data_IF_662049763217
#
_entry.id   IF_662049763217
#
_cell.length_a   1.000
_cell.length_b   1.000
_cell.length_c   1.000
_cell.angle_alpha   90.00
_cell.angle_beta   90.00
_cell.angle_gamma   90.00
#
_symmetry.space_group_name_H-M   'P 1'
#
loop_
_entity.id
_entity.type
_entity.pdbx_description
1 polymer ?
#
# COMPACT_ATOMS: atom_id res chain seq x y z
N UNK A 1 -9.08 -7.24 4.24
CA UNK A 1 -9.18 -6.76 5.03
C UNK A 1 -9.95 -5.42 5.19
N UNK A 2 -11.06 -5.14 5.98
CA UNK A 2 -12.28 -4.68 5.99
C UNK A 2 -11.71 -3.08 6.25
N UNK A 3 -11.06 -2.39 6.35
CA UNK A 3 -10.76 -1.32 6.77
C UNK A 3 -9.85 -0.55 5.04
N UNK A 4 -9.87 -1.47 3.85
CA UNK A 4 -9.82 -1.38 2.89
C UNK A 4 -11.09 -0.87 2.08
N UNK A 5 -12.23 -1.20 2.20
CA UNK A 5 -13.48 -0.57 2.07
C UNK A 5 -13.56 0.54 2.52
N UNK A 6 -12.91 1.00 3.91
CA UNK A 6 -13.31 2.17 4.37
C UNK A 6 -12.63 3.53 4.12
N UNK A 7 -11.33 3.05 3.47
CA UNK A 7 -10.40 4.06 2.25
C UNK A 7 -11.30 4.66 1.60
N UNK A 8 -12.14 3.86 0.68
CA UNK A 8 -12.71 4.21 -0.50
C UNK A 8 -14.16 5.76 0.05
N UNK A 9 -14.09 5.63 0.93
CA UNK A 9 -15.25 6.64 2.07
C UNK A 9 -14.60 6.98 2.98
N UNK A 10 -13.44 7.24 3.61
CA UNK A 10 -13.03 7.77 4.53
C UNK A 10 -12.91 9.51 4.13
N UNK A 11 -12.93 10.10 5.41
CA UNK A 11 -12.77 11.75 4.92
C UNK A 11 -11.12 12.27 5.27
N UNK A 12 -10.90 11.41 6.02
CA UNK A 12 -9.13 11.55 6.54
C UNK A 12 -8.31 9.85 7.21
N UNK A 13 -7.31 10.08 6.42
CA UNK A 13 -6.57 8.58 6.82
C UNK A 13 -5.34 8.55 7.46
N UNK A 14 -5.20 8.31 8.01
CA UNK A 14 -3.73 8.30 9.08
C UNK A 14 -2.87 7.11 9.20
N UNK A 15 -1.48 7.49 8.68
CA UNK A 15 -0.65 6.38 8.30
C UNK A 15 0.76 6.13 9.48
N UNK A 16 0.59 5.05 9.73
CA UNK A 16 2.44 5.24 10.26
C UNK A 16 2.65 3.45 9.80
N UNK A 17 3.94 3.59 9.52
CA UNK A 17 4.94 2.36 9.26
C UNK A 17 6.36 2.36 9.72
N UNK A 18 6.45 1.54 10.11
CA UNK A 18 8.38 1.77 10.47
C UNK A 18 8.91 1.14 9.84
N UNK A 19 10.12 1.81 9.14
CA UNK A 19 11.36 1.65 8.35
C UNK A 19 11.03 1.58 6.85
N UNK A 20 9.42 1.67 6.67
CA UNK A 20 9.23 1.89 5.31
C UNK A 20 8.28 2.90 4.96
N UNK A 21 7.99 3.17 3.60
CA UNK A 21 6.89 4.08 3.40
C UNK A 21 5.74 3.58 3.07
N UNK A 22 4.97 3.83 3.89
CA UNK A 22 3.15 3.40 3.89
C UNK A 22 2.78 3.25 2.44
N UNK A 23 2.54 1.86 2.37
CA UNK A 23 1.48 1.17 1.33
C UNK A 23 0.61 2.34 0.19
N UNK A 24 0.21 2.86 0.82
CA UNK A 24 -0.70 4.07 -0.29
C UNK A 24 0.17 5.01 -1.05
N UNK A 25 1.47 5.05 -0.25
CA UNK A 25 2.30 6.39 -0.92
C UNK A 25 3.63 5.49 -1.53
N UNK A 26 3.69 3.52 -1.67
CA UNK A 26 4.60 3.61 -2.21
C UNK A 26 4.45 3.57 -3.93
N UNK A 27 5.75 4.14 -4.41
CA UNK A 27 5.33 3.27 -5.87
C UNK A 27 5.18 1.96 -6.35
N UNK A 28 5.16 1.73 -7.92
CA UNK A 28 5.33 0.61 -8.13
C UNK A 28 6.71 -0.23 -8.00
N UNK A 29 6.96 0.67 -8.45
CA UNK A 29 8.99 -0.02 -8.69
C UNK A 29 9.04 -0.17 -6.77
N UNK A 30 9.22 0.71 -5.69
CA UNK A 30 9.51 0.67 -4.44
C UNK A 30 8.11 -0.67 -3.79
N UNK A 31 7.21 -0.98 -4.03
CA UNK A 31 6.35 -1.93 -3.98
C UNK A 31 7.03 -3.33 -4.08
N UNK A 32 7.33 -3.24 -5.34
CA UNK A 32 8.16 -4.37 -6.01
C UNK A 32 9.65 -4.98 -4.75
N UNK A 33 10.42 -4.14 -4.62
CA UNK A 33 11.57 -4.00 -4.55
C UNK A 33 11.80 -4.40 -3.15
N UNK A 34 10.45 -4.08 -2.33
CA UNK A 34 10.14 -4.79 -0.58
C UNK A 34 9.53 -6.25 -1.13
N UNK A 35 8.68 -6.29 -2.23
CA UNK A 35 7.80 -7.97 -1.96
C UNK A 35 9.63 -8.70 -2.85
N UNK A 36 9.95 -8.41 -4.12
CA UNK A 36 11.24 -9.49 -4.07
C UNK A 36 12.23 -9.35 -3.13
N UNK A 37 12.78 -8.74 -1.95
CA UNK A 37 13.40 -8.54 -0.61
C UNK A 37 12.52 -9.77 0.01
N UNK A 38 11.11 -10.42 0.01
CA UNK A 38 10.60 -10.61 0.92
C UNK A 38 10.71 -12.39 0.54
N UNK A 39 10.79 -12.78 -0.57
CA UNK A 39 11.08 -13.61 -1.21
C UNK A 39 12.31 -13.77 -1.47
N UNK A 40 13.25 -13.11 -1.58
CA UNK A 40 14.84 -13.92 -1.23
C UNK A 40 15.00 -14.17 -0.07
N UNK A 41 14.16 -13.72 1.33
CA UNK A 41 14.28 -13.89 2.75
C UNK A 41 13.22 -15.14 2.73
N UNK A 42 12.63 -15.89 1.81
CA UNK A 42 12.02 -17.48 1.73
C UNK A 42 10.94 -17.14 2.49
N UNK A 43 10.14 -15.36 2.65
CA UNK A 43 8.90 -15.23 3.64
C UNK A 43 7.68 -15.12 2.41
N UNK A 44 7.67 -15.46 1.62
CA UNK A 44 6.62 -15.08 0.70
C UNK A 44 7.19 -15.71 -0.83
N UNK A 45 6.40 -16.47 -1.32
CA UNK A 45 6.51 -16.57 -2.78
C UNK A 45 6.15 -15.29 -3.89
N UNK A 46 6.77 -15.77 -4.67
CA UNK A 46 6.81 -14.70 -6.13
C UNK A 46 5.97 -14.48 -6.59
N UNK A 47 4.90 -15.56 -6.54
CA UNK A 47 3.30 -15.21 -6.49
C UNK A 47 2.40 -14.37 -5.56
N UNK A 48 3.14 -14.26 -4.81
CA UNK A 48 2.63 -13.91 -3.60
C UNK A 48 2.91 -11.87 -3.83
N UNK A 49 4.21 -11.83 -3.69
CA UNK A 49 4.92 -10.93 -4.23
C UNK A 49 4.12 -9.89 -5.24
N UNK A 50 3.26 -10.67 -6.67
CA UNK A 50 3.25 -10.02 -7.56
C UNK A 50 1.36 -9.92 -6.78
N UNK A 51 0.82 -10.27 -6.73
CA UNK A 51 -0.42 -10.17 -5.98
C UNK A 51 -0.33 -9.30 -4.91
N UNK A 52 0.54 -8.59 -4.10
CA UNK A 52 0.79 -7.96 -3.21
C UNK A 52 0.96 -6.45 -3.36
N UNK A 53 1.89 -6.05 -4.92
CA UNK A 53 2.21 -5.87 -5.36
C UNK A 53 0.83 -5.37 -5.88
N UNK A 54 0.37 -5.74 -6.84
CA UNK A 54 -1.08 -5.46 -7.86
C UNK A 54 -1.82 -4.52 -6.94
N UNK A 55 -2.76 -5.60 -5.24
CA UNK A 55 -3.00 -4.89 -4.12
C UNK A 55 -3.02 -4.21 -3.90
N UNK A 56 -1.78 -3.58 -3.82
CA UNK A 56 -1.51 -2.13 -3.47
C UNK A 56 -1.65 -1.29 -4.22
N UNK A 57 -1.30 -1.41 -5.72
CA UNK A 57 -1.79 -0.35 -6.42
C UNK A 57 -3.10 0.17 -7.07
N UNK A 58 -3.67 -1.67 -6.79
CA UNK A 58 -5.47 -0.81 -6.72
C UNK A 58 -5.86 -0.30 -5.46
N UNK A 59 -5.41 -0.44 -4.28
CA UNK A 59 -5.83 0.52 -3.18
C UNK A 59 -5.31 1.96 -3.31
N UNK A 60 -4.26 2.46 -4.04
CA UNK A 60 -4.11 3.52 -4.33
C UNK A 60 -4.81 4.43 -5.31
N UNK A 61 -6.04 4.10 -6.06
CA UNK A 61 -7.08 4.53 -6.93
C UNK A 61 -7.94 4.88 -6.13
N UNK A 62 -8.08 4.87 -4.42
CA UNK A 62 -9.51 5.36 -3.31
C UNK A 62 -8.37 6.77 -3.21
N UNK A 63 -7.52 7.22 -3.66
CA UNK A 63 -6.98 8.74 -3.14
C UNK A 63 -7.18 9.48 -4.30
N UNK A 64 -7.71 8.46 -5.99
CA UNK A 64 -8.11 9.77 -6.86
C UNK A 64 -9.22 9.74 -6.90
N UNK A 65 -9.77 10.19 -6.23
CA UNK A 65 -11.17 10.42 -6.16
C UNK A 65 -11.54 12.16 -6.03
N UNK A 66 -12.66 12.38 -6.81
CA UNK A 66 -12.88 13.75 -7.00
C UNK A 66 -12.98 14.42 -5.92
N UNK A 67 -13.55 13.95 -4.58
CA UNK A 67 -13.09 14.77 -3.17
C UNK A 67 -12.03 13.94 -2.69
N UNK A 68 -10.09 14.01 -2.50
CA UNK A 68 -9.21 13.09 -2.03
C UNK A 68 -9.59 13.01 -0.46
N UNK A 69 -9.40 12.00 0.06
CA UNK A 69 -9.13 12.46 2.03
C UNK A 69 -8.39 13.22 1.90
N UNK A 70 -7.89 13.77 3.21
CA UNK A 70 -6.81 14.28 3.83
C UNK A 70 -5.96 13.04 4.34
N UNK A 71 -5.06 13.28 3.96
CA UNK A 71 -3.56 12.04 4.24
C UNK A 71 -2.87 12.34 5.45
N UNK A 72 -2.32 12.10 6.41
CA UNK A 72 -1.58 12.30 7.39
C UNK A 72 -0.91 11.32 7.00
N UNK A 73 0.85 11.01 7.17
CA UNK A 73 1.70 10.23 7.06
C UNK A 73 2.99 10.53 8.12
N UNK A 74 3.29 9.68 8.94
CA UNK A 74 4.27 10.00 9.83
C UNK A 74 5.52 8.63 9.50
N UNK A 75 6.64 9.55 8.88
CA UNK A 75 7.63 8.66 8.10
C UNK A 75 9.00 8.84 9.13
#
# INVERSE_FOLDING_TARGET
>A
PEYVGLEGRAAEIRLFEVGVIPGLLQTREYAQALADGAVDRGVITREQADERVSFLMTRQEALLRDVPPVLIAVL
#
